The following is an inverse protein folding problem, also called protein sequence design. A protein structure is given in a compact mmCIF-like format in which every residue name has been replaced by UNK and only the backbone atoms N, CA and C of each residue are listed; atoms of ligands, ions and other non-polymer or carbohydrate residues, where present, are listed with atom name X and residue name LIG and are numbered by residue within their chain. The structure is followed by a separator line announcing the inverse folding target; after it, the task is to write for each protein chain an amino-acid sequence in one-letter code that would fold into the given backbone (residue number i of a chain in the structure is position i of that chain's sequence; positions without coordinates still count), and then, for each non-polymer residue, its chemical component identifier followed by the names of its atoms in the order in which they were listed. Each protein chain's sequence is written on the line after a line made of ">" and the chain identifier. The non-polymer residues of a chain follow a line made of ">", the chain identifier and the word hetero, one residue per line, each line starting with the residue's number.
data_IF_294760241161
#
_entry.id   IF_294760241161
#
_cell.length_a   1.000
_cell.length_b   1.000
_cell.length_c   1.000
_cell.angle_alpha   90.00
_cell.angle_beta   90.00
_cell.angle_gamma   90.00
#
_symmetry.space_group_name_H-M   'P 1'
#
loop_
_entity.id
_entity.type
_entity.pdbx_description
1 polymer ?
#
# COMPACT_ATOMS: atom_id res chain seq x y z
N UNK A 1 5.59 1.86 -20.01
CA UNK A 1 6.30 2.02 -18.70
C UNK A 1 5.62 3.00 -17.81
N UNK A 2 5.29 1.81 -16.44
CA UNK A 2 4.33 2.42 -15.77
C UNK A 2 5.12 2.50 -14.72
N UNK A 3 4.71 4.61 -14.45
CA UNK A 3 5.33 4.86 -13.05
C UNK A 3 5.37 4.25 -11.89
N UNK A 4 6.43 4.44 -11.03
CA UNK A 4 6.49 3.68 -9.38
C UNK A 4 5.64 4.03 -8.64
N UNK A 5 4.68 5.35 -8.97
CA UNK A 5 3.72 5.88 -8.11
C UNK A 5 2.33 4.93 -8.31
N UNK A 6 2.07 4.38 -9.53
CA UNK A 6 1.15 3.16 -10.09
C UNK A 6 1.39 1.68 -8.70
N UNK A 7 3.02 1.18 -9.26
CA UNK A 7 3.08 0.19 -8.00
C UNK A 7 2.78 0.24 -6.62
N UNK A 8 2.93 1.05 -6.12
CA UNK A 8 1.72 1.21 -4.42
C UNK A 8 0.71 1.23 -4.55
N UNK A 9 -0.13 1.69 -5.45
CA UNK A 9 -1.19 1.96 -5.57
C UNK A 9 -1.91 0.51 -6.41
N UNK A 10 -0.82 0.05 -6.90
CA UNK A 10 -1.66 -1.87 -7.48
C UNK A 10 -1.00 -2.63 -6.35
N UNK A 11 -0.51 -2.53 -5.06
CA UNK A 11 -0.55 -3.02 -3.69
C UNK A 11 -1.47 -2.63 -3.48
N UNK A 12 -1.99 -1.69 -2.90
CA UNK A 12 -3.16 -0.84 -1.92
C UNK A 12 -4.56 -1.64 -2.61
N UNK A 13 -4.60 -2.15 -3.85
CA UNK A 13 -5.61 -2.42 -4.61
C UNK A 13 -6.11 -3.82 -4.87
N UNK A 14 -4.75 -4.50 -4.91
CA UNK A 14 -4.65 -6.04 -5.43
C UNK A 14 -3.76 -6.88 -4.33
N UNK A 15 -3.32 -5.72 -3.62
CA UNK A 15 -2.41 -7.00 -1.95
C UNK A 15 -3.24 -7.31 -0.97
N UNK A 16 -2.86 -8.15 -0.08
CA UNK A 16 -3.75 -9.22 0.81
C UNK A 16 -4.05 -7.82 2.04
N UNK A 17 -4.51 -7.55 2.66
CA UNK A 17 -5.12 -6.61 3.70
C UNK A 17 -4.55 -7.69 4.75
N UNK A 18 -3.72 -7.66 5.72
CA UNK A 18 -3.01 -7.63 6.75
C UNK A 18 -3.68 -7.03 7.90
N UNK A 19 -4.24 -5.58 8.31
CA UNK A 19 -4.46 -5.60 8.90
C UNK A 19 -5.71 -4.34 8.55
N UNK A 20 -6.46 -4.19 9.41
CA UNK A 20 -7.42 -2.94 9.46
C UNK A 20 -7.99 -2.42 10.56
N UNK A 21 -7.50 -0.61 10.82
CA UNK A 21 -8.16 -0.34 12.22
C UNK A 21 -7.65 0.64 12.56
N UNK A 22 -9.13 1.75 13.05
CA UNK A 22 -9.41 2.86 13.25
C UNK A 22 -8.81 3.42 14.24
N UNK A 23 -8.01 4.40 13.73
CA UNK A 23 -6.94 5.15 14.82
C UNK A 23 -7.64 6.98 14.66
N UNK A 24 -7.16 7.77 15.68
CA UNK A 24 -7.36 9.17 15.99
C UNK A 24 -7.23 10.03 14.56
N UNK A 25 -6.63 9.15 13.40
CA UNK A 25 -6.33 10.08 12.35
C UNK A 25 -6.98 9.22 11.39
N UNK A 26 -7.56 8.71 11.44
CA UNK A 26 -8.40 7.77 10.42
C UNK A 26 -8.52 6.16 10.65
N UNK A 27 -8.69 5.82 9.18
CA UNK A 27 -8.98 4.19 9.57
C UNK A 27 -7.32 3.98 8.87
N UNK A 28 -6.76 3.31 9.14
CA UNK A 28 -4.85 2.64 9.17
C UNK A 28 -5.65 0.89 8.38
N UNK A 29 -4.67 0.93 7.11
CA UNK A 29 -4.61 -0.13 6.22
C UNK A 29 -3.61 -0.41 6.48
N UNK A 30 -2.93 -2.01 6.64
CA UNK A 30 -1.64 -2.42 6.33
C UNK A 30 -1.88 -3.38 5.41
N UNK A 31 -1.11 -3.46 3.82
CA UNK A 31 -1.36 -3.91 2.88
C UNK A 31 -0.20 -4.67 2.22
N UNK A 32 0.00 -5.81 1.97
CA UNK A 32 1.13 -6.83 1.87
C UNK A 32 1.08 -7.30 0.11
N UNK A 33 2.16 -7.25 -0.84
CA UNK A 33 1.95 -7.32 -2.21
C UNK A 33 3.49 -7.43 -2.53
N UNK A 34 3.60 -7.68 -3.81
CA UNK A 34 4.74 -7.98 -4.79
C UNK A 34 4.39 -6.66 -5.71
N UNK A 35 6.03 -6.61 -5.81
CA UNK A 35 6.15 -5.36 -7.10
C UNK A 35 7.30 -5.81 -7.95
N UNK A 36 7.37 -5.73 -9.41
CA UNK A 36 7.99 -5.85 -9.70
C UNK A 36 9.32 -4.62 -9.55
N UNK A 37 10.70 -4.77 -9.55
CA UNK A 37 11.68 -3.49 -9.50
C UNK A 37 12.08 -3.29 -10.85
N UNK A 38 12.57 -2.30 -10.99
CA UNK A 38 13.03 -1.36 -12.03
C UNK A 38 14.28 -2.78 -12.71
N UNK A 39 14.67 -3.56 -12.07
CA UNK A 39 16.13 -4.63 -12.96
C UNK A 39 15.25 -5.91 -12.37
N UNK A 40 13.89 -5.99 -13.18
CA UNK A 40 13.33 -7.10 -13.12
C UNK A 40 13.04 -8.09 -11.97
N UNK A 41 13.69 -7.38 -10.99
CA UNK A 41 13.18 -8.87 -9.31
C UNK A 41 12.02 -8.45 -8.59
N UNK A 42 11.36 -9.23 -8.60
CA UNK A 42 10.52 -9.09 -7.46
C UNK A 42 10.72 -9.36 -6.55
N UNK A 43 10.15 -8.31 -5.49
CA UNK A 43 10.22 -7.18 -4.58
C UNK A 43 8.82 -7.44 -3.41
N UNK A 44 8.87 -8.46 -2.41
CA UNK A 44 7.72 -8.42 -1.70
C UNK A 44 8.15 -7.25 -0.70
N UNK A 45 6.35 -6.31 -0.08
CA UNK A 45 6.35 -4.97 0.49
C UNK A 45 5.40 -5.22 1.22
N UNK A 46 5.20 -4.86 2.37
CA UNK A 46 4.51 -4.50 3.13
C UNK A 46 4.25 -2.86 3.21
N UNK A 47 3.13 -2.10 2.80
CA UNK A 47 2.57 -0.91 2.85
C UNK A 47 1.63 -0.03 3.88
N UNK A 48 1.85 0.40 4.16
CA UNK A 48 0.62 1.35 5.39
C UNK A 48 -0.10 2.63 4.70
N UNK A 49 -1.10 2.46 5.15
CA UNK A 49 -2.69 3.61 4.49
C UNK A 49 -3.09 3.82 5.25
N UNK A 50 -3.52 5.30 5.07
CA UNK A 50 -4.57 6.53 5.70
C UNK A 50 -5.52 6.97 5.64
N UNK A 51 -6.88 6.75 5.70
CA UNK A 51 -8.28 7.19 4.96
C UNK A 51 -8.91 8.28 5.72
N UNK A 52 -8.79 9.15 5.62
CA UNK A 52 -9.83 9.75 6.66
C UNK A 52 -11.14 9.47 6.66
N UNK A 53 -11.69 8.79 5.58
CA UNK A 53 -13.59 8.05 6.12
C UNK A 53 -13.74 7.62 4.44
N UNK A 54 -14.72 6.61 4.49
CA UNK A 54 -15.27 6.46 3.62
C UNK A 54 -15.53 7.29 2.31
N UNK A 55 -14.25 7.23 0.88
CA UNK A 55 -14.83 7.72 0.10
C UNK A 55 -13.40 8.54 -0.08
N UNK A 56 -12.62 8.64 0.90
CA UNK A 56 -11.87 9.47 0.56
C UNK A 56 -10.22 8.77 0.07
N UNK A 57 -9.73 9.64 -0.80
CA UNK A 57 -8.47 8.97 -1.33
C UNK A 57 -7.38 8.16 -0.18
N UNK A 58 -7.40 7.24 0.27
CA UNK A 58 -5.92 6.43 0.86
C UNK A 58 -4.44 7.11 0.53
N UNK A 59 -4.00 7.80 1.89
CA UNK A 59 -2.68 8.10 1.31
C UNK A 59 -1.45 6.83 1.90
N UNK A 60 -0.12 7.10 1.48
CA UNK A 60 0.61 6.50 1.92
C UNK A 60 1.30 6.58 2.56
N UNK A 61 1.68 6.24 3.88
CA UNK A 61 1.98 6.16 5.14
C UNK A 61 4.04 6.48 5.11
N UNK A 62 4.13 4.68 4.24
CA UNK A 62 5.42 4.08 4.60
C UNK A 62 5.16 2.60 3.39
N UNK A 63 6.02 2.46 2.58
CA UNK A 63 6.47 1.35 2.30
C UNK A 63 7.62 0.59 2.27
N UNK A 64 7.99 -0.73 3.18
CA UNK A 64 9.20 -1.13 3.17
C UNK A 64 8.65 -3.04 3.04
N UNK A 65 10.39 -3.65 2.65
CA UNK A 65 10.28 -5.22 2.72
C UNK A 65 9.76 -5.72 3.58
N UNK A 66 8.88 -6.60 3.24
CA UNK A 66 8.21 -7.83 4.27
C UNK A 66 8.85 -8.80 4.69
#
# INVERSE_FOLDING_TARGET
>A
MDSPCDDLAHIARNGEVIEVGETSYGLKMVVDGVVESPCGRMVALRTVWISDGPGDVPRLVTAYPS
#
